data_IF_423316269169
#
_entry.id   IF_423316269169
#
_cell.length_a   1.000
_cell.length_b   1.000
_cell.length_c   1.000
_cell.angle_alpha   90.00
_cell.angle_beta   90.00
_cell.angle_gamma   90.00
#
_symmetry.space_group_name_H-M   'P 1'
#
loop_
_entity.id
_entity.type
_entity.pdbx_description
1 polymer ?
#
# COMPACT_ATOMS: atom_id res chain seq x y z
N UNK A 1 42.97 1.61 36.12
CA UNK A 1 41.39 1.04 35.78
C UNK A 1 40.02 2.06 35.77
N UNK A 2 39.73 1.98 34.49
CA UNK A 2 38.50 2.97 33.94
C UNK A 2 37.55 1.77 33.60
N UNK A 3 36.65 2.64 34.32
CA UNK A 3 35.08 1.13 34.48
C UNK A 3 33.95 1.36 33.33
N UNK A 4 33.93 0.63 32.77
CA UNK A 4 32.76 0.44 31.59
C UNK A 4 31.52 1.16 32.32
N UNK A 5 30.36 1.62 31.31
CA UNK A 5 29.28 2.21 31.45
C UNK A 5 28.38 1.02 31.22
N UNK A 6 27.30 1.00 32.11
CA UNK A 6 26.28 0.20 32.62
C UNK A 6 25.51 0.06 31.37
N UNK A 7 25.15 -1.09 30.86
CA UNK A 7 23.79 -1.19 29.61
C UNK A 7 22.71 -0.44 30.13
N UNK A 8 21.63 0.18 29.41
CA UNK A 8 20.96 1.05 29.40
C UNK A 8 19.71 -0.04 29.30
N UNK A 9 18.66 -0.37 30.02
CA UNK A 9 17.49 -1.34 29.30
C UNK A 9 16.87 -0.95 28.42
N UNK A 10 16.59 -1.74 27.65
CA UNK A 10 16.09 -1.80 26.43
C UNK A 10 14.65 -1.37 26.60
N UNK A 11 13.95 -0.52 25.88
CA UNK A 11 12.68 0.41 26.04
C UNK A 11 11.73 -0.77 25.59
N UNK A 12 10.88 -1.28 26.56
CA UNK A 12 9.07 -2.26 26.29
C UNK A 12 8.96 -1.54 24.99
N UNK A 13 8.76 -2.08 23.86
CA UNK A 13 7.80 -1.45 22.86
C UNK A 13 6.80 -1.74 23.28
N UNK A 14 5.34 -0.77 23.01
CA UNK A 14 4.46 -0.88 23.58
C UNK A 14 3.58 -2.26 22.69
N UNK A 15 2.76 -2.70 23.51
CA UNK A 15 2.20 -4.01 23.08
C UNK A 15 0.99 -3.86 21.52
N UNK A 16 1.36 -4.55 20.61
CA UNK A 16 0.12 -4.14 19.30
C UNK A 16 -1.32 -3.83 20.02
N UNK A 17 -1.88 -3.03 19.12
CA UNK A 17 -3.33 -3.27 19.46
C UNK A 17 -3.94 -4.59 19.10
N UNK A 18 -5.14 -4.84 20.35
CA UNK A 18 -6.05 -5.77 19.62
C UNK A 18 -7.02 -5.36 18.46
N UNK A 19 -7.25 -6.04 17.57
CA UNK A 19 -8.60 -5.70 16.81
C UNK A 19 -9.46 -4.89 17.55
N UNK A 20 -10.27 -5.62 19.05
CA UNK A 20 -10.92 -5.00 19.36
C UNK A 20 -10.66 -3.41 20.03
N UNK A 21 -9.33 -2.58 20.43
CA UNK A 21 -9.39 -1.65 20.90
C UNK A 21 -9.12 -1.06 19.68
N UNK A 22 -8.76 -1.38 18.24
CA UNK A 22 -8.89 -0.53 16.69
C UNK A 22 -10.10 -0.28 16.62
N UNK A 23 -11.12 -1.00 16.65
CA UNK A 23 -12.65 -0.89 16.35
C UNK A 23 -13.37 -0.19 17.46
N UNK A 24 -12.92 -0.23 18.63
CA UNK A 24 -13.21 0.68 19.57
C UNK A 24 -12.90 2.29 19.63
N UNK A 25 -11.62 2.68 19.23
CA UNK A 25 -11.30 3.92 18.66
C UNK A 25 -11.68 4.25 17.71
N UNK A 26 -11.84 3.50 16.33
CA UNK A 26 -12.94 3.90 14.89
C UNK A 26 -13.94 4.42 15.09
N UNK A 27 -14.95 3.73 16.30
CA UNK A 27 -16.30 3.51 16.25
C UNK A 27 -15.95 5.27 17.66
N UNK A 28 -15.25 5.28 18.07
CA UNK A 28 -15.04 6.70 19.12
C UNK A 28 -14.81 8.06 18.15
N UNK A 29 -14.22 7.60 16.98
CA UNK A 29 -13.78 8.57 16.29
C UNK A 29 -14.33 9.60 14.87
N UNK A 30 -14.75 7.88 14.64
CA UNK A 30 -16.00 8.54 13.27
C UNK A 30 -17.63 8.95 14.20
N UNK A 31 -17.74 9.74 12.92
CA UNK A 31 -19.34 10.86 13.33
C UNK A 31 -20.25 8.70 13.27
N UNK A 32 -21.31 9.21 14.16
CA UNK A 32 -21.87 8.30 14.65
C UNK A 32 -22.62 7.42 13.23
N UNK A 33 -23.17 8.27 12.26
CA UNK A 33 -23.54 7.94 10.97
C UNK A 33 -22.77 7.18 10.20
N UNK A 34 -21.09 7.75 9.89
CA UNK A 34 -20.39 6.72 9.32
C UNK A 34 -19.94 5.59 9.99
N UNK A 35 -19.51 5.74 11.41
CA UNK A 35 -19.75 4.22 12.23
C UNK A 35 -20.54 2.81 12.32
N UNK A 36 -21.84 3.81 11.97
CA UNK A 36 -23.12 3.05 11.38
C UNK A 36 -22.79 2.20 10.29
N UNK A 37 -22.65 3.17 9.06
CA UNK A 37 -22.03 2.43 7.44
C UNK A 37 -21.20 1.78 7.31
N UNK A 38 -20.14 2.02 8.25
CA UNK A 38 -18.64 0.93 8.06
C UNK A 38 -19.29 -0.10 9.05
N UNK A 39 -19.93 -0.76 9.76
CA UNK A 39 -19.75 -1.63 10.61
C UNK A 39 -21.20 -2.49 10.99
N UNK A 40 -22.29 -2.23 10.02
CA UNK A 40 -23.29 -2.81 9.68
C UNK A 40 -23.15 -4.08 8.71
N UNK A 41 -23.21 -5.53 9.53
CA UNK A 41 -22.95 -6.55 8.52
C UNK A 41 -24.00 -6.74 7.50
N UNK A 42 -25.15 -5.94 7.76
CA UNK A 42 -26.28 -6.30 7.14
C UNK A 42 -26.62 -5.40 5.98
N UNK A 43 -25.72 -4.06 6.25
CA UNK A 43 -25.72 -2.75 5.42
C UNK A 43 -26.03 -2.97 3.78
N UNK A 44 -26.57 -3.41 2.83
CA UNK A 44 -26.37 -3.50 1.45
C UNK A 44 -25.37 -2.31 0.84
N UNK A 45 -24.26 -2.64 0.91
CA UNK A 45 -23.21 -1.44 0.51
C UNK A 45 -22.94 -2.05 -0.60
N UNK A 46 -23.22 -0.88 -0.83
CA UNK A 46 -23.42 -0.01 -2.36
C UNK A 46 -21.84 0.56 -2.86
N UNK A 47 -20.74 0.36 -3.46
CA UNK A 47 -19.65 1.28 -3.84
C UNK A 47 -20.38 2.47 -4.73
N UNK A 48 -20.97 3.64 -4.03
CA UNK A 48 -20.57 4.94 -4.20
C UNK A 48 -19.96 5.56 -5.01
N UNK A 49 -19.49 5.74 -6.13
CA UNK A 49 -18.11 6.54 -6.33
C UNK A 49 -18.26 8.01 -5.96
N UNK A 50 -19.42 8.75 -5.39
CA UNK A 50 -19.44 10.32 -4.61
C UNK A 50 -18.71 9.63 -3.05
N UNK A 51 -18.83 8.22 -3.03
CA UNK A 51 -17.36 8.38 -1.26
C UNK A 51 -16.31 8.46 -1.99
N UNK A 52 -15.69 8.12 -2.70
CA UNK A 52 -14.41 8.44 -3.24
C UNK A 52 -13.64 9.72 -3.82
N UNK A 53 -14.71 10.98 -3.22
CA UNK A 53 -14.37 11.89 -3.68
C UNK A 53 -13.21 12.84 -3.25
N UNK A 54 -12.55 13.41 -3.81
CA UNK A 54 -11.42 14.16 -2.96
C UNK A 54 -11.89 15.40 -2.39
N UNK A 55 -11.51 15.80 -1.28
CA UNK A 55 -11.40 17.08 -0.73
C UNK A 55 -11.12 18.41 -1.93
N UNK A 56 -9.51 18.09 -1.96
CA UNK A 56 -9.10 18.50 -3.35
C UNK A 56 -9.04 18.25 -4.19
N UNK A 57 -9.63 18.58 -5.62
CA UNK A 57 -9.72 18.38 -7.02
C UNK A 57 -8.60 18.03 -8.15
N UNK A 58 -7.58 19.47 -7.42
CA UNK A 58 -6.60 19.78 -8.18
C UNK A 58 -5.74 18.26 -9.15
N UNK A 59 -5.78 18.44 -10.21
CA UNK A 59 -4.87 17.35 -11.05
C UNK A 59 -3.56 17.16 -10.15
N UNK A 60 -3.35 15.77 -10.63
CA UNK A 60 -2.55 14.66 -9.84
C UNK A 60 -1.11 15.04 -10.10
N UNK A 61 -0.79 15.64 -11.39
CA UNK A 61 -0.10 15.90 -12.66
C UNK A 61 0.55 16.71 -11.62
N UNK A 62 0.10 18.09 -11.26
CA UNK A 62 0.59 19.35 -10.50
C UNK A 62 1.25 18.52 -9.47
N UNK A 63 0.57 17.66 -8.88
CA UNK A 63 1.11 17.88 -7.29
C UNK A 63 2.72 16.78 -7.65
N UNK A 64 2.46 15.89 -8.45
CA UNK A 64 3.64 14.60 -8.82
C UNK A 64 4.62 15.73 -9.97
N UNK A 65 4.98 16.95 -10.03
CA UNK A 65 5.67 17.59 -11.39
C UNK A 65 7.44 18.07 -10.80
N UNK A 66 7.38 16.98 -9.40
CA UNK A 66 8.56 16.89 -8.37
C UNK A 66 8.85 15.75 -7.50
N UNK A 67 9.93 14.82 -7.42
CA UNK A 67 10.24 13.87 -6.53
C UNK A 67 9.72 14.71 -5.27
N UNK A 68 8.70 13.27 -4.60
CA UNK A 68 8.56 13.60 -3.00
C UNK A 68 9.55 12.57 -2.23
N UNK A 69 10.94 12.62 -2.04
CA UNK A 69 11.18 11.82 -1.63
C UNK A 69 11.07 12.27 -0.09
N UNK A 70 10.39 11.70 0.76
CA UNK A 70 9.65 12.31 2.17
C UNK A 70 9.17 10.49 2.41
N UNK A 71 9.44 9.57 3.41
CA UNK A 71 8.84 8.73 3.83
C UNK A 71 7.57 9.27 4.95
N UNK A 72 6.79 8.84 4.38
CA UNK A 72 5.23 8.60 5.41
C UNK A 72 4.65 8.15 6.34
N UNK A 73 5.58 7.32 6.60
CA UNK A 73 5.36 6.27 7.67
C UNK A 73 6.71 6.38 8.60
N UNK A 74 7.07 5.95 10.20
CA UNK A 74 7.56 5.54 10.92
C UNK A 74 8.67 4.41 10.46
N UNK A 75 9.86 4.15 10.85
CA UNK A 75 10.87 3.34 10.57
C UNK A 75 10.37 1.82 11.11
N UNK A 76 9.64 1.73 11.95
CA UNK A 76 8.94 0.79 12.51
C UNK A 76 8.00 0.03 11.97
N UNK A 77 6.75 0.90 11.44
CA UNK A 77 5.99 0.98 10.22
C UNK A 77 6.39 0.27 9.05
N UNK A 78 7.54 1.01 8.38
CA UNK A 78 8.34 0.45 7.49
C UNK A 78 8.99 -0.89 7.82
N UNK A 79 9.56 -1.06 8.72
CA UNK A 79 10.09 -2.37 9.10
C UNK A 79 8.75 -3.65 9.33
N UNK A 80 7.90 -3.48 9.97
CA UNK A 80 6.53 -3.99 9.75
C UNK A 80 5.59 -4.43 8.36
N UNK A 81 5.46 -3.49 7.23
CA UNK A 81 5.43 -3.80 6.33
C UNK A 81 6.09 -4.50 5.01
N UNK A 82 7.44 -4.31 5.49
CA UNK A 82 8.08 -5.04 4.50
C UNK A 82 8.65 -6.60 4.89
N UNK A 83 8.34 -6.58 6.64
CA UNK A 83 8.61 -8.13 7.42
C UNK A 83 7.21 -9.14 6.68
N UNK A 84 5.89 -8.43 6.51
CA UNK A 84 4.52 -8.79 5.89
C UNK A 84 4.43 -9.50 4.29
N UNK A 85 5.22 -8.04 3.87
CA UNK A 85 5.48 -8.24 2.22
C UNK A 85 6.20 -9.49 1.85
N UNK A 86 7.30 -9.65 2.63
CA UNK A 86 8.37 -10.99 1.96
C UNK A 86 7.98 -12.11 2.84
N UNK A 87 6.81 -12.01 3.66
CA UNK A 87 6.43 -13.48 4.52
C UNK A 87 5.27 -13.64 3.15
N UNK A 88 4.37 -13.11 2.84
CA UNK A 88 3.78 -12.92 1.88
C UNK A 88 4.43 -13.72 0.34
N UNK A 89 5.45 -13.21 -0.05
CA UNK A 89 6.14 -13.48 -0.84
C UNK A 89 6.58 -14.91 -0.94
N UNK A 90 7.44 -15.19 0.13
CA UNK A 90 7.68 -16.72 0.99
C UNK A 90 6.73 -17.34 0.99
N UNK A 91 5.56 -17.33 1.49
CA UNK A 91 3.76 -18.05 1.40
C UNK A 91 3.50 -18.62 0.24
N UNK A 92 3.54 -17.69 -0.36
CA UNK A 92 2.94 -17.40 -1.74
C UNK A 92 3.51 -18.55 -3.04
N UNK A 93 4.75 -18.26 -2.42
CA UNK A 93 6.25 -18.82 -3.46
C UNK A 93 5.97 -17.48 -4.74
N UNK A 94 5.77 -16.15 -4.57
CA UNK A 94 5.78 -15.28 -5.27
C UNK A 94 6.64 -14.62 -6.16
N UNK A 95 6.83 -15.26 -7.64
CA UNK A 95 8.20 -14.79 -8.08
C UNK A 95 7.65 -13.51 -9.15
N UNK A 96 6.65 -13.14 -9.32
CA UNK A 96 6.40 -11.76 -9.78
C UNK A 96 5.19 -11.13 -8.66
N UNK A 97 5.79 -9.35 -8.80
CA UNK A 97 4.74 -8.67 -7.96
C UNK A 97 4.43 -7.07 -8.63
N UNK A 98 3.59 -7.03 -9.02
CA UNK A 98 3.01 -5.64 -8.85
C UNK A 98 3.29 -4.36 -7.76
N UNK A 99 3.77 -3.89 -7.63
CA UNK A 99 3.61 -2.71 -6.41
C UNK A 99 2.89 -1.22 -7.08
N UNK A 100 1.44 -1.12 -6.92
CA UNK A 100 0.70 -0.32 -7.07
C UNK A 100 1.42 1.21 -5.99
N UNK A 101 0.89 2.12 -6.81
CA UNK A 101 1.29 3.20 -6.24
C UNK A 101 2.72 3.30 -5.93
N UNK A 102 3.67 2.59 -6.22
CA UNK A 102 5.03 2.66 -5.91
C UNK A 102 5.44 4.31 -5.99
N UNK A 103 6.00 4.39 -5.56
CA UNK A 103 7.58 5.42 -5.15
C UNK A 103 9.03 5.07 -5.12
N UNK A 104 9.75 6.03 -4.15
CA UNK A 104 11.62 5.60 -3.85
C UNK A 104 11.65 4.59 -3.05
N UNK A 105 10.84 4.54 -2.01
CA UNK A 105 11.15 3.66 -0.88
C UNK A 105 10.12 2.37 -1.25
N UNK A 106 10.52 1.35 -1.24
CA UNK A 106 10.02 -0.22 -1.50
C UNK A 106 9.86 -0.41 0.10
N UNK A 107 8.23 -1.17 0.41
CA UNK A 107 8.03 -2.14 1.34
C UNK A 107 8.45 -3.54 1.14
N UNK A 108 9.40 -3.69 0.53
CA UNK A 108 10.06 -5.09 0.25
C UNK A 108 11.51 -4.63 0.53
N UNK A 109 11.89 -6.65 0.26
CA UNK A 109 13.60 -6.60 0.06
C UNK A 109 13.58 -7.46 -1.09
N UNK A 110 14.08 -7.35 -1.95
CA UNK A 110 14.05 -7.52 -3.35
C UNK A 110 14.97 -9.16 -3.30
N UNK A 111 14.80 -9.90 -4.27
CA UNK A 111 15.55 -11.31 -3.81
C UNK A 111 16.42 -11.65 -5.75
N UNK A 112 16.82 -11.87 -5.99
CA UNK A 112 17.80 -12.51 -7.17
C UNK A 112 16.53 -13.10 -8.34
N UNK A 113 15.15 -13.70 -7.89
CA UNK A 113 14.56 -14.61 -9.05
C UNK A 113 13.12 -13.52 -9.06
N UNK A 114 12.96 -12.29 -8.21
CA UNK A 114 11.89 -11.43 -8.01
C UNK A 114 11.68 -10.39 -8.90
N UNK A 115 10.74 -10.49 -10.02
CA UNK A 115 10.46 -9.41 -10.51
C UNK A 115 10.04 -8.86 -9.66
N UNK A 116 9.46 -7.39 -9.62
CA UNK A 116 9.03 -6.28 -9.13
C UNK A 116 8.39 -5.02 -9.47
N UNK A 117 7.61 -4.79 -10.60
CA UNK A 117 7.09 -4.07 -11.54
C UNK A 117 6.16 -3.12 -10.54
N UNK A 118 6.67 -2.02 -10.63
CA UNK A 118 6.42 -0.46 -9.86
C UNK A 118 4.80 0.04 -10.64
N UNK A 119 4.37 1.26 -10.39
CA UNK A 119 3.09 1.76 -10.90
C UNK A 119 3.02 2.87 -10.31
N UNK A 120 3.66 4.04 -10.63
CA UNK A 120 3.51 5.03 -9.77
C UNK A 120 3.44 6.70 -10.50
N UNK A 121 3.48 7.73 -10.01
CA UNK A 121 3.04 9.22 -10.19
C UNK A 121 4.68 9.61 -10.99
N UNK A 122 5.66 9.67 -10.18
CA UNK A 122 6.50 9.92 -10.46
C UNK A 122 7.58 9.19 -11.26
N UNK A 123 8.42 9.55 -11.81
CA UNK A 123 9.40 8.63 -13.21
C UNK A 123 10.60 9.00 -12.05
N UNK A 124 11.51 9.59 -11.54
CA UNK A 124 12.15 10.11 -10.49
C UNK A 124 12.15 9.36 -9.46
N UNK A 125 11.29 9.35 -8.86
CA UNK A 125 10.63 8.68 -7.79
C UNK A 125 11.13 7.20 -7.68
N UNK A 126 10.51 6.65 -8.86
CA UNK A 126 10.04 5.11 -9.52
C UNK A 126 12.03 4.59 -9.62
N UNK A 127 12.41 5.55 -10.35
CA UNK A 127 14.30 5.34 -10.94
C UNK A 127 14.98 5.31 -9.41
N UNK A 128 14.65 5.83 -7.91
CA UNK A 128 15.41 5.91 -6.75
C UNK A 128 14.91 4.47 -6.30
N UNK A 129 13.60 4.38 -6.21
CA UNK A 129 13.16 2.40 -5.85
C UNK A 129 14.28 1.71 -5.99
N UNK A 130 15.12 0.99 -4.81
CA UNK A 130 15.87 -0.16 -5.62
C UNK A 130 15.76 -1.60 -5.63
N UNK A 131 13.96 -1.49 -5.19
CA UNK A 131 13.75 -3.06 -5.56
C UNK A 131 13.10 -2.84 -6.78
N UNK A 132 12.42 -2.34 -7.75
CA UNK A 132 11.93 -2.30 -9.03
C UNK A 132 12.58 -2.43 -9.70
N UNK A 133 12.31 -3.51 -10.67
CA UNK A 133 13.17 -4.11 -11.79
C UNK A 133 12.49 -3.65 -13.02
N UNK A 134 11.41 -2.93 -12.73
CA UNK A 134 10.40 -2.19 -14.12
C UNK A 134 9.50 -1.22 -13.66
N UNK A 135 9.32 -0.21 -14.27
CA UNK A 135 8.46 0.40 -13.99
C UNK A 135 7.54 1.51 -14.99
N UNK A 136 6.27 1.43 -14.76
CA UNK A 136 5.11 2.60 -15.23
C UNK A 136 5.06 3.45 -14.70
N UNK A 137 5.02 4.75 -15.61
CA UNK A 137 4.35 6.42 -14.87
C UNK A 137 2.43 6.06 -15.29
N UNK A 138 1.95 6.04 -14.48
CA UNK A 138 0.58 6.03 -15.02
C UNK A 138 -0.31 6.76 -13.87
N UNK A 139 -0.94 7.73 -14.00
CA UNK A 139 -2.45 8.45 -13.04
C UNK A 139 -3.33 7.15 -13.30
N UNK A 140 -3.06 7.16 -12.62
CA UNK A 140 -4.40 5.72 -12.50
C UNK A 140 -6.29 6.64 -12.00
N UNK A 141 -6.18 7.75 -11.65
CA UNK A 141 -7.13 8.48 -11.10
C UNK A 141 -7.78 9.00 -12.37
N UNK A 142 -6.76 9.39 -13.67
CA UNK A 142 -7.22 9.61 -14.98
C UNK A 142 -7.42 8.39 -16.19
N UNK A 143 -6.44 7.15 -15.51
CA UNK A 143 -6.18 6.14 -16.28
C UNK A 143 -6.57 4.76 -15.42
N UNK A 144 -7.86 4.27 -15.16
CA UNK A 144 -7.67 3.53 -14.44
C UNK A 144 -7.64 1.75 -14.83
N UNK A 145 -6.29 1.99 -15.70
CA UNK A 145 -6.00 0.79 -16.84
C UNK A 145 -4.49 0.78 -16.60
N UNK A 146 -4.26 -0.39 -16.31
CA UNK A 146 -3.01 -1.43 -16.36
C UNK A 146 -2.52 -2.06 -17.72
N UNK A 147 -1.71 -1.57 -18.20
CA UNK A 147 -0.72 -1.83 -19.36
C UNK A 147 -0.29 -3.83 -19.73
N UNK A 148 -0.91 -4.12 -18.46
CA UNK A 148 -0.56 -5.91 -18.57
C UNK A 148 -1.77 -6.90 -18.99
N UNK A 149 -1.13 -7.91 -19.29
CA UNK A 149 -1.89 -8.93 -19.81
C UNK A 149 -2.68 -9.45 -18.85
N UNK A 150 -3.43 -10.38 -18.88
CA UNK A 150 -4.24 -11.09 -17.64
C UNK A 150 -3.41 -12.45 -16.86
N UNK A 151 -3.76 -12.16 -15.71
CA UNK A 151 -2.44 -13.33 -14.89
C UNK A 151 -0.92 -12.78 -15.20
N UNK A 152 -0.76 -11.60 -15.41
CA UNK A 152 1.12 -11.21 -15.39
C UNK A 152 1.01 -11.75 -14.14
N UNK A 153 0.91 -11.24 -12.97
CA UNK A 153 1.18 -11.29 -11.46
C UNK A 153 0.89 -12.22 -10.76
N UNK A 154 1.60 -12.68 -10.12
CA UNK A 154 1.59 -13.87 -8.79
C UNK A 154 1.12 -12.85 -7.13
N UNK A 155 1.18 -11.46 -6.94
CA UNK A 155 0.92 -10.52 -6.27
C UNK A 155 0.82 -9.73 -6.96
N UNK A 156 -0.28 -8.99 -6.15
CA UNK A 156 0.04 -7.59 -5.95
C UNK A 156 -0.32 -6.78 -4.64
N UNK A 157 0.35 -5.47 -4.46
CA UNK A 157 0.55 -4.96 -2.73
C UNK A 157 -0.14 -3.35 -3.30
N UNK A 158 -0.97 -2.84 -2.35
CA UNK A 158 -1.44 -1.45 -2.88
C UNK A 158 -1.78 -0.85 -1.49
N UNK A 159 0.11 -0.56 -1.20
CA UNK A 159 0.46 0.11 0.44
C UNK A 159 0.17 1.67 0.66
N UNK A 160 -0.10 2.25 1.57
CA UNK A 160 -0.41 3.48 2.07
C UNK A 160 -1.26 4.10 0.73
N UNK A 161 -1.60 4.03 -0.08
CA UNK A 161 -2.32 4.84 -1.10
C UNK A 161 -3.23 4.58 -2.05
N UNK A 162 -4.45 3.57 -1.35
CA UNK A 162 -6.11 3.27 -1.81
C UNK A 162 -6.52 4.14 -1.75
N UNK A 163 -6.43 5.12 -0.29
CA UNK A 163 -7.08 6.74 -0.14
C UNK A 163 -6.99 7.29 -0.92
N UNK A 164 -5.69 6.97 -2.05
CA UNK A 164 -5.55 8.48 -2.39
C UNK A 164 -6.26 8.13 -3.78
N UNK A 165 -7.08 7.14 -4.22
CA UNK A 165 -7.72 6.51 -5.39
C UNK A 165 -9.07 6.76 -5.60
N UNK A 166 -9.45 8.12 -6.37
CA UNK A 166 -10.74 8.54 -6.47
C UNK A 166 -11.64 7.06 -7.21
N UNK A 167 -10.87 6.26 -8.24
CA UNK A 167 -11.60 5.17 -8.93
C UNK A 167 -11.15 3.99 -8.80
N UNK A 168 -11.18 4.03 -7.36
CA UNK A 168 -10.20 2.16 -6.74
C UNK A 168 -10.93 1.47 -7.33
N UNK A 169 -12.58 1.04 -7.39
CA UNK A 169 -13.49 0.09 -8.31
C UNK A 169 -12.31 -0.64 -9.11
N UNK A 170 -12.59 0.58 -10.29
CA UNK A 170 -11.79 0.28 -11.93
C UNK A 170 -10.52 0.06 -11.52
N UNK A 171 -9.69 0.67 -10.68
CA UNK A 171 -8.31 0.04 -10.69
C UNK A 171 -8.13 -1.54 -10.31
N UNK A 172 -8.93 -1.61 -9.22
CA UNK A 172 -9.17 -3.39 -8.24
C UNK A 172 -9.36 -3.88 -9.56
N UNK A 173 -10.42 -3.62 -10.53
CA UNK A 173 -11.05 -4.98 -11.82
C UNK A 173 -9.75 -4.88 -12.82
N UNK A 174 -8.58 -3.64 -12.85
CA UNK A 174 -7.63 -3.87 -13.54
C UNK A 174 -6.71 -5.01 -12.18
N UNK A 175 -6.54 -4.90 -11.60
CA UNK A 175 -5.61 -5.72 -10.90
C UNK A 175 -6.26 -7.45 -10.65
N UNK A 176 -7.75 -7.37 -10.66
CA UNK A 176 -7.89 -8.72 -10.54
C UNK A 176 -8.03 -9.07 -11.44
N UNK A 177 -7.82 -8.75 -13.04
CA UNK A 177 -7.64 -8.90 -14.33
C UNK A 177 -6.42 -9.45 -14.61
N UNK A 178 -5.38 -8.25 -13.81
CA UNK A 178 -3.74 -8.86 -14.14
C UNK A 178 -3.07 -9.81 -13.30
N UNK A 179 -3.77 -9.90 -12.01
CA UNK A 179 -3.51 -11.16 -11.32
C UNK A 179 -3.82 -12.38 -11.22
N UNK A 180 -3.31 -13.38 -11.10
CA UNK A 180 -3.19 -14.75 -11.25
C UNK A 180 -4.72 -15.09 -10.46
N UNK A 181 -5.54 -15.90 -11.08
CA UNK A 181 -6.23 -16.82 -9.69
C UNK A 181 -5.92 -17.38 -8.83
N UNK A 182 -4.71 -17.51 -8.35
CA UNK A 182 -4.16 -17.70 -6.79
C UNK A 182 -3.47 -16.72 -5.99
N UNK A 183 -3.42 -15.69 -7.01
CA UNK A 183 -2.96 -14.13 -6.62
C UNK A 183 -3.74 -14.07 -5.33
N UNK A 184 -2.66 -13.32 -4.22
CA UNK A 184 -3.57 -13.18 -2.90
C UNK A 184 -3.69 -11.21 -3.33
N UNK A 185 -4.74 -10.55 -3.47
CA UNK A 185 -4.73 -9.38 -3.16
C UNK A 185 -4.30 -8.67 -1.88
N UNK A 186 -4.00 -7.59 -1.81
CA UNK A 186 -3.70 -7.41 -0.06
C UNK A 186 -3.60 -5.79 -0.07
N UNK A 187 -4.45 -5.41 0.26
CA UNK A 187 -4.59 -4.12 0.62
C UNK A 187 -4.18 -3.65 1.96
N UNK A 188 -2.95 -2.68 2.63
CA UNK A 188 -3.19 -2.66 3.66
C UNK A 188 -3.24 -0.83 3.93
#
# INVERSE_FOLDING_TARGET
>A
MLTTPTATAAARSPPTPKQEEIDKYLKSALPEQLAFEMFDDEADYKFDSLKFRRLDSTEDSLFYDRPKLVEHIDERAVEALTKRNNNLIETTGATKVLDLCASHVSHLKGAPNLEVVGVGMNEDELKLNPVLTKFDVIDLNKKPALPYASNSFDLVLCQLSVDYLTRPIEVFEEVRTSARSEATNVND
#
